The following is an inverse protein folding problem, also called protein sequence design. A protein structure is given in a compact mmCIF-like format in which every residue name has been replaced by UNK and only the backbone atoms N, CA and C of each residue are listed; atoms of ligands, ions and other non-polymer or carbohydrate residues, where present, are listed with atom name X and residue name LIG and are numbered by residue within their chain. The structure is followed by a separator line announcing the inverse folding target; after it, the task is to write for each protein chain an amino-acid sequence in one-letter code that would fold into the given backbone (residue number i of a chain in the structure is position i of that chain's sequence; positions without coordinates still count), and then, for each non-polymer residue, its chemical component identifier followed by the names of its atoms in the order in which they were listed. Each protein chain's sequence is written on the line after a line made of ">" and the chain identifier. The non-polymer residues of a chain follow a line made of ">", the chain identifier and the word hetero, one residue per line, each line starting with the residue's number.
data_IF_985749006636
#
_entry.id   IF_985749006636
#
_cell.length_a   1.000
_cell.length_b   1.000
_cell.length_c   1.000
_cell.angle_alpha   90.00
_cell.angle_beta   90.00
_cell.angle_gamma   90.00
#
_symmetry.space_group_name_H-M   'P 1'
#
loop_
_entity.id
_entity.type
_entity.pdbx_description
1 polymer ?
#
# COMPACT_ATOMS: atom_id res chain seq x y z
N UNK A 1 15.79 -4.72 7.93
CA UNK A 1 14.70 -3.70 7.13
C UNK A 1 14.44 -3.49 9.11
N UNK A 2 13.28 -1.71 8.50
CA UNK A 2 12.67 -1.84 10.29
C UNK A 2 11.72 -2.39 10.12
N UNK A 3 10.96 -2.21 11.62
CA UNK A 3 9.72 -2.83 11.44
C UNK A 3 9.05 -1.39 12.05
N UNK A 4 8.20 -1.05 10.67
CA UNK A 4 6.90 -0.11 11.12
C UNK A 4 5.80 -0.50 10.93
N UNK A 5 4.59 0.78 11.40
CA UNK A 5 3.40 0.78 11.22
C UNK A 5 3.25 1.77 10.51
N UNK A 6 2.10 2.35 9.37
CA UNK A 6 1.84 3.45 8.98
C UNK A 6 -0.13 3.57 8.73
N UNK A 7 -0.51 4.55 9.12
CA UNK A 7 -1.83 4.79 9.23
C UNK A 7 -2.28 6.32 8.10
N UNK A 8 -2.85 6.68 7.54
CA UNK A 8 -3.09 7.54 6.58
C UNK A 8 -4.41 7.99 6.04
N UNK A 9 -5.09 9.24 6.19
CA UNK A 9 -6.50 9.54 5.42
C UNK A 9 -6.29 10.93 4.88
N UNK A 10 -6.83 10.66 3.90
CA UNK A 10 -6.30 11.63 2.61
C UNK A 10 -7.87 12.32 1.88
N UNK A 11 -8.07 13.31 1.83
CA UNK A 11 -9.59 13.61 0.94
C UNK A 11 -8.81 14.32 -0.16
N UNK A 12 -9.25 13.88 -1.03
CA UNK A 12 -8.81 13.68 -2.52
C UNK A 12 -9.33 14.41 -3.68
N UNK A 13 -10.58 15.18 -2.92
CA UNK A 13 -11.40 15.97 -4.06
C UNK A 13 -10.18 16.96 -4.84
N UNK A 14 -9.44 17.87 -4.23
CA UNK A 14 -8.89 18.79 -4.36
C UNK A 14 -7.56 18.41 -5.42
N UNK A 15 -6.83 17.24 -4.80
CA UNK A 15 -5.74 16.67 -5.42
C UNK A 15 -5.90 16.02 -7.07
N UNK A 16 -7.52 15.65 -7.19
CA UNK A 16 -7.91 14.96 -8.44
C UNK A 16 -8.37 16.17 -9.38
N UNK A 17 -9.20 17.25 -8.69
CA UNK A 17 -9.34 18.33 -9.31
C UNK A 17 -8.05 18.87 -10.33
N UNK A 18 -6.95 18.90 -9.38
CA UNK A 18 -5.57 19.49 -9.87
C UNK A 18 -5.04 18.49 -10.62
N UNK A 19 -5.30 17.46 -10.95
CA UNK A 19 -4.75 16.20 -12.11
C UNK A 19 -6.06 16.08 -12.63
N UNK A 20 -6.84 17.54 -13.12
CA UNK A 20 -7.38 17.00 -14.20
C UNK A 20 -9.10 16.57 -14.46
N UNK A 21 -9.22 15.96 -13.19
CA UNK A 21 -10.53 14.91 -12.62
C UNK A 21 -11.58 16.39 -12.90
N UNK A 22 -11.65 17.62 -13.23
CA UNK A 22 -12.81 18.74 -12.70
C UNK A 22 -14.34 18.38 -12.79
N UNK A 23 -15.11 17.62 -13.98
CA UNK A 23 -15.74 17.45 -14.11
C UNK A 23 -16.94 16.90 -13.39
N UNK A 24 -16.11 15.64 -12.48
CA UNK A 24 -16.49 14.76 -12.48
C UNK A 24 -16.79 15.63 -10.45
N UNK A 25 -16.28 16.65 -9.57
CA UNK A 25 -16.13 17.19 -8.79
C UNK A 25 -17.19 18.46 -8.89
N UNK A 26 -17.79 18.96 -10.58
CA UNK A 26 -18.65 20.36 -10.48
C UNK A 26 -20.14 20.00 -10.57
N UNK A 27 -20.38 20.74 -9.75
CA UNK A 27 -22.17 20.60 -9.60
C UNK A 27 -22.89 20.97 -10.71
N UNK A 28 -22.00 21.63 -11.76
CA UNK A 28 -23.18 21.77 -13.38
C UNK A 28 -22.60 21.07 -14.50
N UNK A 29 -21.25 20.34 -14.27
CA UNK A 29 -21.15 19.33 -14.98
C UNK A 29 -20.63 17.89 -15.11
N UNK A 30 -20.99 17.63 -13.34
CA UNK A 30 -21.18 16.03 -12.77
C UNK A 30 -21.90 15.27 -12.88
N UNK A 31 -21.97 14.42 -14.26
CA UNK A 31 -22.60 13.46 -14.36
C UNK A 31 -22.78 11.35 -13.63
N UNK A 32 -23.37 11.48 -12.72
CA UNK A 32 -23.43 10.48 -11.68
C UNK A 32 -24.69 9.30 -11.89
N UNK A 33 -25.54 10.06 -13.10
CA UNK A 33 -27.06 8.93 -13.05
C UNK A 33 -27.18 7.67 -13.62
N UNK A 34 -26.11 7.21 -13.66
CA UNK A 34 -25.36 5.65 -13.73
C UNK A 34 -25.01 5.16 -12.33
N UNK A 35 -25.03 6.07 -11.09
CA UNK A 35 -24.63 5.81 -9.82
C UNK A 35 -25.57 5.59 -9.25
N UNK A 36 -26.57 6.50 -9.52
CA UNK A 36 -27.62 6.35 -8.05
C UNK A 36 -29.03 5.19 -8.48
N UNK A 37 -28.60 4.28 -8.66
CA UNK A 37 -29.53 3.28 -7.44
C UNK A 37 -29.45 3.31 -6.21
N UNK A 38 -30.94 3.31 -5.51
CA UNK A 38 -31.52 3.57 -4.26
C UNK A 38 -30.78 2.09 -3.90
N UNK A 39 -29.46 1.82 -3.08
CA UNK A 39 -29.63 0.62 -2.28
C UNK A 39 -28.23 0.81 -1.72
N UNK A 40 -28.07 1.95 -0.05
CA UNK A 40 -27.27 1.55 1.08
C UNK A 40 -26.88 0.14 1.54
N UNK A 41 -25.92 -0.89 1.08
CA UNK A 41 -26.03 -1.62 2.28
C UNK A 41 -24.51 -1.78 1.71
N UNK A 42 -23.66 -1.32 2.84
CA UNK A 42 -21.90 -1.51 2.87
C UNK A 42 -21.99 -2.58 3.95
N UNK A 43 -21.78 -3.72 3.98
CA UNK A 43 -21.93 -4.50 4.49
C UNK A 43 -20.15 -4.90 4.19
N UNK A 44 -19.15 -4.90 5.64
CA UNK A 44 -17.96 -5.05 5.73
C UNK A 44 -17.37 -6.42 6.04
N UNK A 45 -16.50 -6.52 4.25
CA UNK A 45 -16.08 -8.18 5.03
C UNK A 45 -14.84 -7.99 5.76
N UNK A 46 -14.46 -8.44 6.67
CA UNK A 46 -13.52 -8.18 7.31
C UNK A 46 -12.84 -9.65 7.57
N UNK A 47 -11.78 -10.04 6.65
CA UNK A 47 -11.58 -11.35 6.27
C UNK A 47 -10.09 -11.36 7.44
N UNK A 48 -10.08 -12.41 8.37
CA UNK A 48 -8.83 -12.83 8.95
C UNK A 48 -8.50 -14.05 8.43
N UNK A 49 -6.80 -14.17 8.46
CA UNK A 49 -6.17 -14.97 7.87
C UNK A 49 -5.18 -15.46 8.49
N UNK A 50 -5.44 -16.08 9.72
CA UNK A 50 -3.77 -16.88 9.78
C UNK A 50 -2.88 -17.86 9.87
N UNK A 51 -2.17 -17.89 8.82
CA UNK A 51 -1.37 -18.74 8.47
C UNK A 51 -0.18 -19.32 9.11
N UNK A 52 -0.20 -20.81 10.07
CA UNK A 52 0.29 -21.30 10.48
C UNK A 52 2.24 -21.98 9.93
N UNK A 53 2.85 -21.74 10.37
CA UNK A 53 4.47 -22.11 9.79
C UNK A 53 4.50 -23.38 9.90
N UNK A 54 4.97 -24.53 8.79
CA UNK A 54 5.23 -25.45 9.30
C UNK A 54 7.41 -25.15 8.85
N UNK A 55 8.16 -25.45 9.84
CA UNK A 55 9.66 -25.33 9.64
C UNK A 55 9.80 -26.41 8.64
N UNK A 56 10.64 -26.38 7.55
CA UNK A 56 11.58 -27.19 7.43
C UNK A 56 12.93 -27.15 7.70
N UNK A 57 13.64 -28.03 8.11
CA UNK A 57 15.14 -28.08 8.13
C UNK A 57 15.94 -28.80 6.88
N UNK A 58 16.55 -27.89 6.10
CA UNK A 58 17.58 -28.40 5.11
C UNK A 58 18.63 -27.88 5.50
N UNK A 59 19.65 -29.01 5.26
CA UNK A 59 21.41 -29.19 6.12
C UNK A 59 22.25 -28.36 4.70
N UNK A 60 23.18 -28.44 5.22
CA UNK A 60 24.16 -27.37 4.46
C UNK A 60 24.60 -27.86 2.61
N UNK A 61 24.48 -26.93 1.79
CA UNK A 61 25.56 -26.97 0.61
C UNK A 61 26.26 -25.99 0.87
N UNK A 62 27.72 -25.99 0.84
CA UNK A 62 28.59 -25.01 0.58
C UNK A 62 29.16 -24.65 -0.63
N UNK A 63 28.01 -23.88 -1.14
CA UNK A 63 28.18 -23.30 -2.41
C UNK A 63 28.87 -22.01 -2.13
N UNK A 64 29.64 -21.05 -2.47
CA UNK A 64 30.55 -20.08 -2.38
C UNK A 64 29.57 -18.98 -2.80
N UNK A 65 28.39 -18.15 -2.64
CA UNK A 65 27.50 -17.36 -2.68
C UNK A 65 28.39 -15.98 -2.97
N UNK A 66 28.04 -15.21 -3.64
CA UNK A 66 28.93 -14.03 -3.66
C UNK A 66 28.31 -13.22 -1.99
N UNK A 67 29.29 -12.27 -2.05
CA UNK A 67 28.87 -11.96 -0.69
C UNK A 67 27.44 -10.82 -0.58
N UNK A 68 26.55 -11.43 0.42
CA UNK A 68 25.39 -10.52 0.40
C UNK A 68 25.51 -9.00 0.17
N UNK A 69 24.73 -8.73 -0.93
CA UNK A 69 24.65 -7.22 -0.74
C UNK A 69 23.52 -6.68 0.53
N UNK A 70 24.46 -5.40 0.92
CA UNK A 70 24.23 -5.17 2.46
C UNK A 70 22.86 -3.59 2.23
N UNK A 71 21.62 -4.13 2.58
CA UNK A 71 20.67 -2.97 2.28
C UNK A 71 20.27 -2.53 3.81
N UNK A 72 20.57 -1.32 3.71
CA UNK A 72 20.38 -0.82 4.94
C UNK A 72 19.37 0.16 4.45
N UNK A 73 17.83 0.23 5.63
CA UNK A 73 17.11 1.13 5.22
C UNK A 73 16.72 2.13 6.48
N UNK A 74 18.15 2.81 6.91
CA UNK A 74 18.38 3.66 7.99
C UNK A 74 17.80 4.72 7.62
N UNK A 75 17.59 5.40 6.43
CA UNK A 75 16.97 6.70 6.27
C UNK A 75 15.78 7.03 5.19
N UNK A 76 15.11 8.00 4.92
CA UNK A 76 13.38 8.03 3.91
C UNK A 76 13.81 6.56 2.77
N UNK A 77 12.91 5.78 2.88
CA UNK A 77 12.95 5.29 1.73
C UNK A 77 11.14 4.88 1.16
N UNK A 78 11.14 4.66 -0.24
CA UNK A 78 9.61 4.39 -0.59
C UNK A 78 9.59 2.70 -0.28
N UNK A 79 8.03 2.53 -0.59
CA UNK A 79 7.90 1.02 -0.57
C UNK A 79 6.76 1.00 -1.69
N UNK A 80 6.40 -0.33 -1.66
CA UNK A 80 4.75 -0.66 -3.13
C UNK A 80 5.36 -2.29 -2.30
N UNK A 81 3.60 -1.86 -1.94
CA UNK A 81 2.59 -3.82 -1.90
C UNK A 81 2.09 -3.77 -3.07
N UNK A 82 2.76 -4.84 -3.87
CA UNK A 82 2.28 -5.48 -5.19
C UNK A 82 1.90 -6.71 -5.50
N UNK A 83 0.44 -6.97 -5.85
CA UNK A 83 0.08 -7.96 -6.82
C UNK A 83 1.42 -8.50 -7.85
N UNK A 84 2.07 -9.86 -7.57
CA UNK A 84 3.10 -9.85 -8.41
C UNK A 84 2.69 -10.33 -9.55
N UNK A 85 1.18 -11.19 -10.27
CA UNK A 85 1.26 -11.65 -11.31
C UNK A 85 1.00 -10.60 -12.36
N UNK A 86 0.01 -9.75 -12.10
CA UNK A 86 -0.19 -8.56 -12.82
C UNK A 86 0.20 -6.86 -12.80
N UNK A 87 1.07 -6.95 -11.85
CA UNK A 87 2.36 -5.65 -11.02
C UNK A 87 1.63 -4.63 -10.74
N UNK A 88 0.04 -4.76 -10.45
CA UNK A 88 -0.46 -3.76 -9.48
C UNK A 88 0.01 -3.68 -8.34
N UNK A 89 -0.09 -2.39 -8.31
CA UNK A 89 0.63 -1.69 -6.75
C UNK A 89 -0.63 -1.61 -6.01
N UNK A 90 -1.09 -2.35 -5.25
CA UNK A 90 -1.83 -2.02 -3.88
C UNK A 90 -1.90 -0.90 -2.86
N UNK A 91 -0.19 -0.95 -2.16
CA UNK A 91 -0.09 0.26 -1.71
C UNK A 91 1.28 0.96 -1.94
N UNK A 92 1.38 2.37 -2.18
CA UNK A 92 2.52 2.90 -1.84
C UNK A 92 2.66 4.27 -1.09
N UNK A 93 4.28 4.50 -0.82
CA UNK A 93 4.20 5.01 0.06
C UNK A 93 5.97 5.54 0.45
N UNK A 94 5.97 6.70 1.16
CA UNK A 94 7.28 6.98 1.57
C UNK A 94 7.19 6.92 3.55
N UNK A 95 8.02 5.73 3.51
CA UNK A 95 8.75 6.04 5.42
C UNK A 95 9.67 6.85 5.41
N UNK A 96 9.26 7.54 6.54
CA UNK A 96 10.25 8.75 6.99
C UNK A 96 10.21 8.99 8.55
N UNK A 97 11.53 8.27 9.05
CA UNK A 97 11.53 7.84 10.51
C UNK A 97 11.03 9.02 11.53
N UNK A 98 10.02 8.58 12.38
CA UNK A 98 10.21 10.44 13.04
C UNK A 98 11.45 11.06 13.74
N UNK A 99 11.39 12.16 14.03
CA UNK A 99 12.53 12.80 15.10
C UNK A 99 12.50 12.02 15.91
N UNK A 100 13.64 11.66 16.47
CA UNK A 100 13.62 11.23 17.80
C UNK A 100 13.51 12.27 18.65
N UNK A 101 12.58 12.63 19.75
CA UNK A 101 11.94 13.38 20.62
C UNK A 101 12.80 13.06 21.74
N UNK A 102 13.75 14.05 22.51
CA UNK A 102 14.96 14.02 23.57
C UNK A 102 13.96 14.16 24.71
#
# INVERSE_FOLDING_TARGET
>A
LPKFKMEAAFELNDVLIHLGMINAFSDSKADFTGIVSQQDDRNGSEAAAATAVIMKTKSLSIRRTPDPIEFKADRPFLFFIRESRQNIVLFSGKFVSPPTTS
#
